data_IF_949551992620
#
_entry.id   IF_949551992620
#
_cell.length_a   1.000
_cell.length_b   1.000
_cell.length_c   1.000
_cell.angle_alpha   90.00
_cell.angle_beta   90.00
_cell.angle_gamma   90.00
#
_symmetry.space_group_name_H-M   'P 1'
#
loop_
_entity.id
_entity.type
_entity.pdbx_description
1 polymer ?
#
# COMPACT_ATOMS: atom_id res chain seq x y z
N UNK A 1 5.57 -1.71 22.95
CA UNK A 1 7.04 -2.02 22.58
C UNK A 1 7.02 -1.85 21.30
N UNK A 2 8.46 -0.98 20.90
CA UNK A 2 8.88 -0.87 19.59
C UNK A 2 9.59 -1.78 18.79
N UNK A 3 9.88 -1.82 17.88
CA UNK A 3 10.68 -2.97 16.72
C UNK A 3 12.08 -2.99 17.05
N UNK A 4 12.96 -2.26 17.88
CA UNK A 4 14.24 -2.38 18.83
C UNK A 4 13.90 -3.80 20.16
N UNK A 5 12.36 -3.56 20.65
CA UNK A 5 12.73 -4.65 21.57
C UNK A 5 11.62 -5.80 21.03
N UNK A 6 11.05 -5.66 19.88
CA UNK A 6 10.67 -6.88 18.98
C UNK A 6 11.62 -7.80 18.25
N UNK A 7 13.05 -7.01 17.86
CA UNK A 7 14.08 -7.40 16.84
C UNK A 7 14.85 -8.51 18.15
N UNK A 8 15.07 -7.91 19.49
CA UNK A 8 15.89 -8.49 20.27
C UNK A 8 15.06 -9.47 20.92
N UNK A 9 13.47 -9.63 21.14
CA UNK A 9 13.11 -10.52 21.45
C UNK A 9 13.16 -11.94 20.22
N UNK A 10 12.67 -11.75 18.87
CA UNK A 10 12.73 -12.46 17.79
C UNK A 10 13.26 -13.27 17.72
N UNK A 11 15.15 -12.28 17.80
CA UNK A 11 15.93 -13.16 17.70
C UNK A 11 16.31 -14.08 17.92
N UNK A 12 15.92 -13.95 20.10
CA UNK A 12 16.04 -14.80 20.96
C UNK A 12 14.82 -16.06 21.12
N UNK A 13 13.67 -15.97 19.99
CA UNK A 13 12.76 -16.78 20.03
C UNK A 13 12.14 -17.44 18.69
N UNK A 14 12.60 -19.03 18.73
CA UNK A 14 12.67 -19.33 18.01
C UNK A 14 11.08 -19.56 17.37
N UNK A 15 11.20 -19.40 15.99
CA UNK A 15 9.77 -19.49 15.24
C UNK A 15 8.05 -19.95 15.97
N UNK A 16 7.50 -18.74 16.52
CA UNK A 16 6.27 -18.82 16.70
C UNK A 16 5.32 -19.04 15.56
N UNK A 17 5.02 -20.66 15.54
CA UNK A 17 4.16 -20.95 14.95
C UNK A 17 3.01 -20.37 15.26
N UNK A 18 1.91 -20.40 13.84
CA UNK A 18 1.21 -19.77 13.56
C UNK A 18 0.96 -18.30 13.21
N UNK A 19 2.28 -17.60 13.38
CA UNK A 19 2.52 -16.05 12.59
C UNK A 19 2.14 -16.09 10.88
N UNK A 20 1.16 -15.14 10.95
CA UNK A 20 0.84 -14.74 9.48
C UNK A 20 1.70 -14.15 8.53
N UNK A 21 2.53 -13.27 9.80
CA UNK A 21 3.74 -12.44 9.01
C UNK A 21 5.21 -13.07 9.82
N UNK A 22 6.04 -13.69 8.99
CA UNK A 22 7.17 -13.43 10.02
C UNK A 22 8.83 -12.40 9.88
N UNK A 23 9.48 -12.09 10.66
CA UNK A 23 10.41 -11.10 10.94
C UNK A 23 11.45 -11.44 9.98
N UNK A 24 12.01 -12.50 10.23
CA UNK A 24 13.22 -13.28 8.71
C UNK A 24 12.75 -13.16 7.49
N UNK A 25 11.04 -13.07 7.35
CA UNK A 25 10.84 -12.52 5.57
C UNK A 25 10.92 -11.43 5.67
N UNK A 26 11.48 -10.37 6.17
CA UNK A 26 11.72 -8.80 6.16
C UNK A 26 12.87 -8.64 4.90
N UNK A 27 12.75 -8.10 4.15
CA UNK A 27 14.03 -7.58 3.40
C UNK A 27 13.79 -6.19 3.11
N UNK A 28 15.08 -5.57 3.05
CA UNK A 28 15.38 -4.40 2.85
C UNK A 28 15.97 -4.35 1.92
N UNK A 29 16.11 -2.76 0.53
CA UNK A 29 16.10 -3.14 -0.38
C UNK A 29 16.51 -1.31 -0.47
N UNK A 30 17.48 -1.10 -1.39
CA UNK A 30 17.28 0.05 -2.13
C UNK A 30 16.50 0.45 -2.84
N UNK A 31 15.59 1.19 -3.12
CA UNK A 31 14.44 1.72 -4.35
C UNK A 31 15.14 1.91 -5.51
N UNK A 32 14.39 1.88 -6.32
CA UNK A 32 14.24 1.87 -7.88
C UNK A 32 14.18 3.76 -7.89
N UNK A 33 14.72 4.66 -8.22
CA UNK A 33 13.58 6.11 -8.78
C UNK A 33 12.45 5.87 -9.74
N UNK A 34 11.44 6.81 -8.61
CA UNK A 34 9.90 6.64 -8.51
C UNK A 34 9.43 6.31 -10.25
N UNK A 35 9.99 7.16 -10.99
CA UNK A 35 9.46 7.14 -12.52
C UNK A 35 10.30 5.74 -13.28
N UNK A 36 11.36 4.87 -12.54
CA UNK A 36 11.35 3.24 -12.75
C UNK A 36 10.77 2.29 -12.31
N UNK A 37 9.42 2.27 -11.48
CA UNK A 37 8.63 1.62 -11.34
C UNK A 37 7.74 1.12 -12.73
N UNK A 38 6.89 0.08 -12.74
CA UNK A 38 6.07 -0.11 -13.70
C UNK A 38 4.85 0.22 -13.40
N UNK A 39 4.72 0.68 -12.05
CA UNK A 39 3.05 0.61 -11.75
C UNK A 39 3.72 1.41 -10.04
N UNK A 40 2.72 2.44 -9.60
CA UNK A 40 2.75 3.41 -8.24
C UNK A 40 1.57 3.43 -7.71
N UNK A 41 1.15 2.55 -6.74
CA UNK A 41 -0.42 2.87 -6.06
C UNK A 41 0.50 3.11 -4.26
N UNK A 42 -0.28 4.76 -4.20
CA UNK A 42 -0.42 4.73 -2.76
C UNK A 42 -1.96 4.62 -2.20
N UNK A 43 -2.12 3.69 -1.02
CA UNK A 43 -3.42 3.48 -0.89
C UNK A 43 -3.43 3.95 1.08
N UNK A 44 -4.68 4.63 1.15
CA UNK A 44 -5.17 5.17 2.54
C UNK A 44 -6.44 4.04 3.00
N UNK A 45 -5.63 3.98 4.08
CA UNK A 45 -6.61 3.17 5.43
C UNK A 45 -6.84 4.26 6.54
N UNK A 46 -7.75 5.39 6.31
CA UNK A 46 -8.32 6.09 7.37
C UNK A 46 -8.47 5.89 8.95
N UNK A 47 -8.83 4.64 9.02
CA UNK A 47 -9.24 4.40 9.96
C UNK A 47 -10.15 4.97 10.77
N UNK A 48 -11.55 4.78 11.21
CA UNK A 48 -12.31 5.49 11.89
C UNK A 48 -12.94 4.17 13.21
N UNK A 49 -12.46 4.53 14.36
CA UNK A 49 -13.22 3.91 15.65
C UNK A 49 -14.41 5.07 16.19
N UNK A 50 -15.19 5.12 16.22
CA UNK A 50 -16.75 5.84 16.76
C UNK A 50 -16.01 6.55 18.33
N UNK A 51 -15.26 5.89 19.05
CA UNK A 51 -14.97 6.38 20.68
C UNK A 51 -13.57 6.82 20.86
N UNK A 52 -12.93 6.85 19.69
CA UNK A 52 -10.93 7.27 20.00
C UNK A 52 -10.71 8.71 19.58
N UNK A 53 -10.27 9.95 20.10
CA UNK A 53 -9.50 10.49 18.88
C UNK A 53 -7.80 10.84 18.48
N UNK A 54 -8.06 9.26 18.70
CA UNK A 54 -6.75 9.37 18.29
C UNK A 54 -6.45 7.79 17.29
N UNK A 55 -7.13 7.61 16.46
CA UNK A 55 -7.03 6.52 15.85
C UNK A 55 -6.12 6.63 14.74
N UNK A 56 -5.18 5.64 14.74
CA UNK A 56 -4.23 5.03 13.78
C UNK A 56 -5.01 5.81 11.81
N UNK A 57 -4.10 6.33 11.36
CA UNK A 57 -3.97 6.28 10.01
C UNK A 57 -3.07 5.62 9.14
N UNK A 58 -3.35 4.87 7.92
CA UNK A 58 -2.02 4.18 7.42
C UNK A 58 -2.24 4.54 6.07
N UNK A 59 -1.45 5.67 5.22
CA UNK A 59 -0.63 5.41 3.98
C UNK A 59 0.15 4.81 3.49
N UNK A 60 -0.01 3.90 2.83
CA UNK A 60 1.05 3.45 2.17
C UNK A 60 1.08 3.64 0.77
N UNK A 61 2.70 3.61 0.30
CA UNK A 61 3.50 3.94 -1.01
C UNK A 61 3.95 2.20 -1.59
N UNK A 62 3.48 1.76 -2.15
CA UNK A 62 3.73 0.83 -2.83
C UNK A 62 4.00 0.55 -4.36
N UNK A 63 4.89 0.28 -4.86
CA UNK A 63 5.72 0.09 -5.97
C UNK A 63 5.73 -1.47 -6.75
N UNK A 64 5.24 -1.82 -8.24
CA UNK A 64 5.40 -2.80 -8.73
C UNK A 64 7.05 -2.68 -9.63
N UNK A 65 7.96 -3.51 -9.45
CA UNK A 65 9.37 -3.54 -10.55
C UNK A 65 8.51 -4.40 -12.06
N UNK A 66 8.75 -4.43 -13.24
CA UNK A 66 8.68 -4.59 -14.02
C UNK A 66 8.89 -6.16 -14.12
N UNK A 67 10.06 -6.56 -13.34
CA UNK A 67 9.77 -8.38 -13.00
C UNK A 67 8.86 -8.83 -12.17
N UNK A 68 7.96 -7.91 -11.46
CA UNK A 68 6.67 -8.08 -10.58
C UNK A 68 7.19 -7.89 -8.72
N UNK A 69 8.50 -7.80 -8.80
CA UNK A 69 8.80 -7.49 -7.62
C UNK A 69 8.33 -6.60 -6.81
N UNK A 70 7.64 -6.39 -5.42
CA UNK A 70 7.06 -5.51 -4.73
C UNK A 70 7.67 -4.55 -3.50
N UNK A 71 7.72 -3.55 -3.77
CA UNK A 71 8.26 -2.38 -3.09
C UNK A 71 7.81 -1.47 -2.48
N UNK A 72 8.04 -1.73 -1.22
CA UNK A 72 7.00 -0.97 0.52
C UNK A 72 7.96 0.26 0.16
N UNK A 73 7.80 1.58 -0.40
CA UNK A 73 8.68 2.63 -0.90
C UNK A 73 8.37 3.37 0.39
N UNK A 74 7.65 4.17 0.91
CA UNK A 74 7.15 5.04 2.08
C UNK A 74 6.39 5.15 2.84
N UNK A 75 5.97 5.61 3.98
CA UNK A 75 4.66 5.08 4.86
C UNK A 75 4.14 6.59 5.51
N UNK A 76 3.21 6.49 6.24
CA UNK A 76 2.79 6.83 7.20
C UNK A 76 1.83 6.07 7.72
N UNK A 77 1.94 5.95 9.29
CA UNK A 77 1.64 5.21 10.16
C UNK A 77 1.51 6.03 11.18
N UNK A 78 0.42 6.86 11.74
CA UNK A 78 0.13 7.57 12.92
C UNK A 78 -1.11 7.60 13.35
N UNK A 79 -1.17 7.76 14.82
CA UNK A 79 -2.20 8.32 15.54
C UNK A 79 -2.51 9.52 15.18
N UNK A 80 -3.12 10.72 14.55
CA UNK A 80 -3.03 11.74 14.04
C UNK A 80 -4.36 12.36 13.78
N UNK A 81 -4.92 13.23 13.21
CA UNK A 81 -5.84 14.28 12.79
C UNK A 81 -6.03 13.64 11.00
N UNK A 82 -7.35 13.57 10.69
CA UNK A 82 -7.79 13.73 9.42
C UNK A 82 -7.12 14.78 8.14
N UNK A 83 -7.08 15.82 9.02
CA UNK A 83 -6.33 17.05 8.28
C UNK A 83 -4.51 16.83 8.10
N UNK A 84 -3.95 15.96 8.99
CA UNK A 84 -2.60 15.89 8.88
C UNK A 84 -2.49 14.76 8.16
N UNK A 85 -3.43 13.59 8.00
CA UNK A 85 -3.09 12.42 6.85
C UNK A 85 -3.69 12.99 5.10
N UNK A 86 -4.38 14.09 5.43
CA UNK A 86 -4.64 14.37 4.09
C UNK A 86 -3.13 15.29 3.27
N UNK A 87 -3.06 16.39 4.23
CA UNK A 87 -1.58 16.77 4.04
C UNK A 87 -0.96 16.34 3.58
N UNK A 88 -0.40 15.16 4.07
CA UNK A 88 0.81 13.84 3.88
C UNK A 88 0.61 13.30 2.49
N UNK A 89 -0.68 13.14 2.54
CA UNK A 89 -0.88 12.89 1.08
C UNK A 89 -1.03 13.40 -0.12
N UNK A 90 -1.48 14.61 0.09
CA UNK A 90 -0.69 16.37 -0.86
C UNK A 90 0.51 15.85 -1.34
N UNK A 91 1.44 16.13 -0.17
CA UNK A 91 3.09 16.33 0.05
C UNK A 91 3.54 15.04 -0.68
N UNK A 92 2.76 13.56 -0.65
CA UNK A 92 3.51 12.50 -1.31
C UNK A 92 3.25 12.63 -2.94
N UNK A 93 1.75 13.06 -3.56
CA UNK A 93 1.68 13.38 -4.40
C UNK A 93 2.72 14.74 -5.04
N UNK A 94 3.16 15.41 -4.67
CA UNK A 94 4.23 16.34 -4.93
C UNK A 94 5.53 15.83 -5.23
N UNK A 95 5.46 14.74 -3.81
CA UNK A 95 7.07 14.30 -4.12
C UNK A 95 6.84 13.60 -5.79
N UNK A 96 5.82 12.20 -5.99
CA UNK A 96 5.94 11.76 -7.07
C UNK A 96 5.82 12.39 -8.28
N UNK A 97 5.43 13.83 -8.26
CA UNK A 97 5.29 14.63 -9.42
C UNK A 97 6.91 15.23 -10.16
N UNK A 98 7.10 16.00 -8.65
CA UNK A 98 8.73 15.71 -8.57
C UNK A 98 9.45 14.69 -9.25
N UNK A 99 9.68 13.81 -8.87
CA UNK A 99 10.19 12.26 -9.72
C UNK A 99 9.99 12.57 -11.12
N UNK A 100 8.84 13.22 -11.44
CA UNK A 100 8.78 12.68 -12.80
C UNK A 100 7.94 11.48 -12.93
N UNK A 101 6.93 11.23 -12.56
CA UNK A 101 6.41 9.56 -12.11
C UNK A 101 5.03 9.99 -12.00
N UNK A 102 4.51 8.46 -12.09
CA UNK A 102 3.00 8.71 -11.66
C UNK A 102 2.30 7.56 -10.72
N UNK A 103 1.34 7.84 -9.84
CA UNK A 103 1.11 7.11 -8.82
C UNK A 103 -0.42 7.10 -9.54
N UNK A 104 -1.26 5.74 -8.69
CA UNK A 104 -2.48 5.69 -8.26
C UNK A 104 -3.17 6.05 -7.16
N UNK A 105 -3.92 6.63 -6.72
CA UNK A 105 -4.19 7.46 -5.05
C UNK A 105 -5.39 6.39 -4.80
N UNK A 106 -5.38 5.99 -3.97
CA UNK A 106 -6.71 4.99 -3.21
C UNK A 106 -7.39 5.22 -1.42
N UNK A 107 -8.30 5.44 -1.48
CA UNK A 107 -8.81 5.23 0.39
C UNK A 107 -9.57 4.31 0.00
N UNK A 108 -9.97 3.84 1.07
CA UNK A 108 -11.17 2.58 1.61
C UNK A 108 -12.46 3.37 1.46
N UNK A 109 -13.04 2.83 0.72
CA UNK A 109 -14.46 3.77 0.13
C UNK A 109 -15.41 3.75 1.54
N UNK A 110 -15.57 2.78 2.53
CA UNK A 110 -16.48 2.69 3.74
C UNK A 110 -15.87 4.08 4.56
N UNK A 111 -15.19 4.47 4.66
CA UNK A 111 -14.31 6.10 4.98
C UNK A 111 -14.32 7.06 4.60
N UNK A 112 -14.92 6.86 2.91
CA UNK A 112 -15.38 8.46 2.62
C UNK A 112 -17.07 8.83 3.32
N UNK A 113 -17.20 9.49 4.17
CA UNK A 113 -17.44 10.33 4.72
C UNK A 113 -17.13 11.56 4.52
N UNK A 114 -17.83 12.34 5.01
CA UNK A 114 -18.29 13.71 4.32
C UNK A 114 -17.59 14.91 4.48
N UNK A 115 -17.20 14.37 5.89
CA UNK A 115 -15.59 14.68 6.83
C UNK A 115 -14.17 14.83 5.83
N UNK A 116 -14.18 13.74 5.40
CA UNK A 116 -12.77 13.62 4.96
C UNK A 116 -12.53 14.04 3.19
N UNK A 117 -14.32 14.25 2.91
CA UNK A 117 -14.35 14.85 0.95
C UNK A 117 -13.89 16.33 1.20
N UNK A 118 -14.50 16.33 2.65
CA UNK A 118 -14.21 18.17 3.24
C UNK A 118 -12.84 18.30 3.07
N UNK A 119 -11.98 17.62 4.08
CA UNK A 119 -10.58 18.05 4.20
C UNK A 119 -10.12 17.43 3.00
N UNK A 120 -10.07 16.66 2.02
CA UNK A 120 -9.44 16.71 0.72
C UNK A 120 -9.75 18.15 -0.32
N UNK A 121 -11.03 18.34 -0.37
CA UNK A 121 -11.39 19.47 -1.01
C UNK A 121 -10.63 20.93 -0.68
N UNK A 122 -10.34 21.39 1.15
CA UNK A 122 -9.92 22.29 1.65
C UNK A 122 -8.20 22.51 1.50
N UNK A 123 -7.86 21.39 1.31
CA UNK A 123 -6.39 21.22 1.45
C UNK A 123 -6.43 21.53 -0.32
N UNK A 124 -7.11 20.67 -1.57
CA UNK A 124 -7.48 21.17 -2.70
C UNK A 124 -6.82 22.54 -2.96
N UNK A 125 -8.12 22.98 -2.48
CA UNK A 125 -8.26 24.78 -2.90
C UNK A 125 -7.09 25.57 -2.16
N UNK A 126 -6.56 24.98 -1.20
CA UNK A 126 -5.16 25.80 -0.57
C UNK A 126 -4.01 25.43 -1.58
N UNK A 127 -4.20 23.94 -2.25
CA UNK A 127 -2.27 23.69 -2.97
C UNK A 127 -2.97 24.17 -4.55
N UNK A 128 -4.33 24.56 -5.23
CA UNK A 128 -4.81 25.07 -6.10
C UNK A 128 -4.92 23.86 -7.06
N UNK A 129 -5.21 22.63 -6.85
CA UNK A 129 -4.94 21.81 -7.33
C UNK A 129 -5.92 20.71 -6.58
N UNK A 130 -6.72 19.76 -7.64
CA UNK A 130 -7.37 18.49 -6.69
C UNK A 130 -6.44 17.33 -6.36
N UNK A 131 -6.24 16.38 -5.47
CA UNK A 131 -5.34 15.32 -5.85
C UNK A 131 -6.65 13.98 -6.43
N UNK A 132 -6.10 13.53 -7.53
CA UNK A 132 -6.79 12.54 -8.10
C UNK A 132 -6.27 10.96 -7.45
N UNK A 133 -7.93 11.29 -6.45
CA UNK A 133 -7.87 10.30 -5.79
C UNK A 133 -9.46 9.11 -5.34
N UNK A 134 -8.97 7.79 -5.78
CA UNK A 134 -10.14 6.96 -6.04
C UNK A 134 -10.83 6.09 -5.10
N UNK A 135 -12.13 5.72 -4.97
CA UNK A 135 -12.29 5.28 -3.59
C UNK A 135 -12.10 3.90 -3.89
N UNK A 136 -11.96 2.85 -3.45
CA UNK A 136 -11.59 1.39 -3.28
C UNK A 136 -13.34 0.97 -3.12
N UNK A 137 -13.53 0.71 -3.78
CA UNK A 137 -15.38 0.04 -3.31
C UNK A 137 -15.38 -1.66 -3.83
N UNK A 138 -14.48 -2.39 -3.87
CA UNK A 138 -14.56 -3.75 -3.90
C UNK A 138 -15.30 -4.07 -3.03
N UNK A 139 -16.03 -5.36 -3.50
CA UNK A 139 -16.81 -6.14 -1.92
C UNK A 139 -15.36 -6.62 -1.35
N UNK A 140 -15.12 -6.36 -0.14
CA UNK A 140 -13.66 -7.20 0.62
C UNK A 140 -14.35 -8.12 1.40
N UNK A 141 -13.40 -9.19 1.22
CA UNK A 141 -14.03 -10.35 2.17
C UNK A 141 -13.29 -10.37 3.41
N UNK A 142 -13.71 -11.33 4.27
CA UNK A 142 -13.14 -11.18 5.81
C UNK A 142 -11.77 -10.58 5.78
N UNK A 143 -11.53 -9.67 6.95
CA UNK A 143 -9.90 -9.15 6.84
C UNK A 143 -9.53 -10.15 7.53
N UNK A 144 -9.37 -10.80 8.12
CA UNK A 144 -8.15 -11.49 8.64
C UNK A 144 -7.68 -12.49 7.25
N UNK A 145 -8.59 -12.94 6.77
CA UNK A 145 -8.33 -13.59 5.54
C UNK A 145 -8.06 -13.23 3.57
N UNK A 146 -8.45 -11.93 3.99
CA UNK A 146 -7.81 -11.03 2.41
C UNK A 146 -6.01 -10.66 3.24
N UNK A 147 -5.37 -10.32 4.07
CA UNK A 147 -4.65 -9.74 4.83
C UNK A 147 -3.65 -11.06 4.66
N UNK A 148 -4.34 -12.38 5.35
CA UNK A 148 -3.35 -13.26 5.10
C UNK A 148 -2.80 -13.59 4.03
N UNK A 149 -3.82 -13.52 3.37
CA UNK A 149 -3.88 -13.98 1.55
C UNK A 149 -2.54 -13.16 1.06
N UNK A 150 -2.29 -12.26 1.50
CA UNK A 150 -0.99 -11.28 1.01
C UNK A 150 0.58 -12.15 1.91
N UNK A 151 0.32 -12.84 2.82
CA UNK A 151 1.65 -12.98 3.05
C UNK A 151 2.46 -13.93 2.45
N UNK A 152 1.83 -14.83 1.94
CA UNK A 152 3.15 -15.31 0.67
C UNK A 152 3.41 -14.92 0.35
N UNK A 153 3.39 -13.90 -0.02
CA UNK A 153 4.37 -12.62 -0.79
C UNK A 153 5.43 -12.41 -0.31
N UNK A 154 5.71 -12.23 0.57
CA UNK A 154 7.04 -11.96 2.10
C UNK A 154 7.55 -13.72 2.37
N UNK A 155 6.91 -14.28 2.12
CA UNK A 155 7.44 -15.78 2.28
C UNK A 155 8.28 -16.04 1.05
N UNK A 156 7.81 -15.92 -0.74
CA UNK A 156 8.48 -16.02 -1.01
C UNK A 156 9.49 -15.29 -1.73
N UNK A 157 9.83 -13.90 -1.06
CA UNK A 157 10.95 -13.05 -1.06
C UNK A 157 10.98 -12.30 -2.09
N UNK A 158 9.27 -11.58 -2.56
CA UNK A 158 8.91 -11.17 -3.61
C UNK A 158 8.72 -9.61 -3.00
N UNK A 159 9.07 -9.43 -1.94
CA UNK A 159 8.24 -8.25 -0.78
C UNK A 159 9.73 -7.59 -0.62
N UNK A 160 10.08 -6.06 -0.96
CA UNK A 160 11.18 -5.47 -0.36
C UNK A 160 10.40 -4.01 0.61
N UNK A 161 11.61 -3.76 1.57
CA UNK A 161 11.33 -2.78 2.11
C UNK A 161 12.14 -1.56 1.79
N UNK A 162 12.18 -0.07 1.81
CA UNK A 162 12.94 0.99 1.58
C UNK A 162 13.82 1.03 2.67
N UNK A 163 15.45 0.38 2.15
CA UNK A 163 16.34 0.21 3.22
C UNK A 163 16.57 1.91 3.53
N UNK A 164 16.72 2.97 3.52
CA UNK A 164 16.86 4.50 3.46
C UNK A 164 15.47 5.01 4.40
N UNK A 165 14.59 4.15 4.29
CA UNK A 165 13.57 4.35 5.75
C UNK A 165 13.51 3.56 6.74
N UNK A 166 14.32 2.20 6.67
CA UNK A 166 14.79 1.33 8.04
C UNK A 166 14.78 1.80 9.44
N UNK A 167 14.85 3.61 9.71
CA UNK A 167 14.65 4.02 10.47
C UNK A 167 13.71 5.39 11.24
N UNK A 168 12.69 5.18 9.91
CA UNK A 168 11.62 6.20 9.79
C UNK A 168 10.55 5.17 10.72
N UNK A 169 10.24 6.30 11.47
CA UNK A 169 9.17 6.22 12.82
C UNK A 169 7.55 5.18 12.24
N UNK A 170 7.41 6.14 10.84
CA UNK A 170 5.92 5.66 10.41
C UNK A 170 6.56 3.71 9.42
N UNK A 171 7.14 3.91 9.04
CA UNK A 171 7.98 2.72 8.43
C UNK A 171 7.79 1.52 9.68
N UNK A 172 8.40 2.02 10.55
CA UNK A 172 8.13 0.72 11.63
C UNK A 172 7.15 0.63 12.13
N UNK A 173 6.44 1.98 12.50
CA UNK A 173 4.81 1.48 13.03
C UNK A 173 4.36 0.41 12.42
N UNK A 174 4.35 0.69 11.17
CA UNK A 174 3.17 -0.02 9.79
C UNK A 174 4.23 -1.48 9.60
N UNK A 175 5.46 -1.64 9.78
CA UNK A 175 6.04 -3.18 9.84
C UNK A 175 5.86 -3.34 11.18
N UNK A 176 5.68 -3.57 12.56
CA UNK A 176 5.34 -3.24 13.54
C UNK A 176 3.82 -3.85 13.93
N UNK A 177 2.81 -3.26 12.82
CA UNK A 177 1.78 -3.83 13.14
C UNK A 177 1.53 -5.21 12.36
N UNK A 178 2.19 -5.42 10.84
CA UNK A 178 2.14 -6.08 10.60
C UNK A 178 2.64 -7.66 10.80
N UNK A 179 4.06 -7.64 11.38
CA UNK A 179 4.29 -8.60 11.83
C UNK A 179 3.22 -8.89 13.32
N UNK A 180 3.11 -7.88 13.94
CA UNK A 180 1.89 -8.47 15.37
C UNK A 180 0.59 -8.94 14.65
N UNK A 181 0.39 -8.69 13.12
CA UNK A 181 -0.97 -9.85 13.00
C UNK A 181 -0.94 -10.83 13.08
N UNK A 182 -2.34 -10.56 13.82
CA UNK A 182 -2.60 -12.20 13.93
C UNK A 182 -4.24 -12.68 14.04
N UNK A 183 -5.17 -14.10 13.87
CA UNK A 183 -5.81 -13.58 13.88
C UNK A 183 -6.43 -13.36 15.43
N UNK A 184 -7.98 -13.06 15.51
CA UNK A 184 -8.93 -12.49 16.74
C UNK A 184 -7.54 -11.23 17.43
N UNK A 185 -6.86 -10.67 16.65
CA UNK A 185 -6.10 -9.72 17.64
C UNK A 185 -7.14 -8.59 18.10
N UNK A 186 -6.39 -7.77 19.10
CA UNK A 186 -7.56 -6.65 19.42
C UNK A 186 -6.64 -5.30 18.90
N UNK A 187 -5.76 -5.65 18.66
CA UNK A 187 -4.60 -4.42 18.15
C UNK A 187 -4.71 -3.97 16.65
N UNK A 188 -3.72 -2.97 16.25
CA UNK A 188 -4.10 -1.76 15.48
C UNK A 188 -3.45 -2.83 13.84
N UNK A 189 -4.32 -2.63 13.48
CA UNK A 189 -4.17 -3.55 12.10
C UNK A 189 -4.33 -2.92 10.70
N UNK A 190 -4.45 -1.52 10.98
CA UNK A 190 -4.65 -0.64 9.86
C UNK A 190 -3.27 -0.41 8.68
N UNK A 191 -1.89 -0.86 9.04
CA UNK A 191 -1.38 -0.86 8.36
C UNK A 191 -1.07 -2.15 7.47
N UNK A 192 -1.35 -3.46 8.05
CA UNK A 192 -1.44 -4.44 6.98
C UNK A 192 -2.85 -4.28 6.10
N UNK A 193 -3.57 -3.29 6.69
CA UNK A 193 -4.87 -3.68 5.54
C UNK A 193 -4.42 -2.38 4.56
N UNK A 194 -3.95 -1.25 4.44
CA UNK A 194 -3.65 -0.40 3.58
C UNK A 194 -2.41 -0.90 2.30
N UNK A 195 -1.49 -2.31 3.29
CA UNK A 195 -0.58 -3.32 2.44
C UNK A 195 -1.10 -3.96 1.52
N UNK A 196 -2.73 -4.34 1.93
CA UNK A 196 -3.35 -5.72 1.13
C UNK A 196 -3.93 -4.77 0.09
N UNK A 197 -4.48 -3.34 0.60
CA UNK A 197 -5.24 -2.71 -0.55
C UNK A 197 -4.44 -2.48 -1.64
N UNK A 198 -3.43 -1.66 -0.99
CA UNK A 198 -2.12 -1.76 -2.38
C UNK A 198 -1.53 -2.78 -3.18
N UNK A 199 -1.63 -3.86 -2.42
CA UNK A 199 -1.12 -4.93 -3.19
C UNK A 199 -2.27 -5.60 -4.10
N UNK A 200 -3.46 -5.40 -3.64
CA UNK A 200 -4.64 -6.00 -4.73
C UNK A 200 -4.73 -5.46 -6.00
N UNK A 201 -4.65 -3.84 -5.57
CA UNK A 201 -4.75 -3.16 -7.05
C UNK A 201 -3.42 -3.10 -7.50
N UNK A 202 -2.00 -3.30 -7.33
CA UNK A 202 -0.97 -3.64 -8.36
C UNK A 202 -1.13 -5.18 -9.02
N UNK A 203 -1.65 -6.14 -8.29
CA UNK A 203 -1.80 -7.42 -8.71
C UNK A 203 -3.29 -7.08 -9.77
N UNK A 204 -4.07 -6.80 -9.69
CA UNK A 204 -5.05 -7.09 -10.82
C UNK A 204 -5.01 -6.30 -11.91
N UNK A 205 -4.02 -4.88 -12.28
CA UNK A 205 -3.92 -4.13 -12.99
C UNK A 205 -3.02 -5.01 -14.06
N UNK A 206 -2.13 -6.02 -13.36
CA UNK A 206 -1.39 -7.03 -14.24
C UNK A 206 -2.20 -7.88 -15.27
N UNK A 207 -3.39 -8.49 -14.36
CA UNK A 207 -4.66 -9.25 -15.10
C UNK A 207 -4.58 -8.38 -16.53
N UNK A 208 -5.01 -7.20 -16.08
CA UNK A 208 -5.83 -6.69 -17.68
C UNK A 208 -4.88 -6.41 -19.15
N UNK A 209 -3.61 -6.42 -18.80
CA UNK A 209 -2.36 -6.62 -19.67
C UNK A 209 -1.85 -8.13 -20.34
N UNK A 210 -2.91 -8.74 -19.95
CA UNK A 210 -2.66 -10.32 -20.86
C UNK A 210 -3.18 -9.89 -22.67
N UNK A 211 -2.06 -9.77 -23.39
CA UNK A 211 -2.08 -9.67 -24.65
C UNK A 211 -2.89 -10.92 -25.02
N UNK A 212 -3.80 -9.76 -26.24
CA UNK A 212 -4.83 -10.70 -26.71
C UNK A 212 -4.18 -10.71 -28.29
N UNK A 213 -3.98 -11.91 -28.42
CA UNK A 213 -3.14 -11.43 -30.15
C UNK A 213 -4.04 -11.21 -31.02
N UNK A 214 -4.04 -10.30 -31.93
CA UNK A 214 -5.08 -9.51 -33.16
C UNK A 214 -4.46 -10.62 -33.47
N UNK A 215 -4.87 -11.27 -34.40
CA UNK A 215 -4.77 -12.69 -35.63
C UNK A 215 -5.18 -11.57 -36.60
N UNK A 216 -4.66 -10.93 -37.62
CA UNK A 216 -4.75 -10.51 -38.31
C UNK A 216 -5.20 -11.19 -39.39
N UNK A 217 -6.57 -11.23 -39.75
CA UNK A 217 -6.24 -11.80 -41.32
C UNK A 217 -5.99 -11.66 -42.46
N UNK A 218 -5.31 -12.46 -43.06
CA UNK A 218 -4.10 -11.91 -44.54
C UNK A 218 -5.26 -11.43 -45.28
N UNK A 219 -5.73 -10.50 -45.89
CA UNK A 219 -6.44 -9.72 -47.22
C UNK A 219 -6.35 -11.11 -48.03
N UNK A 220 -7.58 -11.50 -48.50
CA UNK A 220 -6.99 -12.78 -49.55
C UNK A 220 -6.98 -11.73 -50.85
N UNK A 221 -6.22 -12.50 -52.02
CA UNK A 221 -5.86 -11.79 -53.03
C UNK A 221 -7.21 -11.84 -53.51
N UNK A 222 -6.91 -10.50 -54.40
CA UNK A 222 -8.18 -10.14 -55.05
C UNK A 222 -7.59 -10.74 -56.57
N UNK A 223 -9.09 -11.24 -57.04
CA UNK A 223 -8.47 -11.86 -57.98
C UNK A 223 -8.19 -10.97 -59.19
N UNK A 224 -7.53 -10.63 -59.67
CA UNK A 224 -7.14 -9.74 -61.57
C UNK A 224 -7.71 -10.62 -62.53
N UNK A 225 -9.08 -10.88 -63.15
CA UNK A 225 -9.09 -10.75 -64.26
C UNK A 225 -9.71 -9.32 -64.49
#
# INVERSE_FOLDING_TARGET
MGYRSFQKEMMNNPITEGAVFRADWVRWRRMLPLRDYHELVAYCDPSFKASTKNDYKAIKLWGKTKSGELHHIDAFVRQTTVTEMVRWFYDLHERVQAAHAVASYYIEANFLQDIILDEFRREGESRGYQLPIRADRRKKPDKFQRIESISPLWERGVVFYNEQKKKDPDMLAGLDQTLAFEKGMSGHDDAPDADEGAIYILQQRTRHETFTPRIGRRPSPKNLY
#
